data_IF_782417894258
#
_entry.id   IF_782417894258
#
_cell.length_a   1.000
_cell.length_b   1.000
_cell.length_c   1.000
_cell.angle_alpha   90.00
_cell.angle_beta   90.00
_cell.angle_gamma   90.00
#
_symmetry.space_group_name_H-M   'P 1'
#
loop_
_entity.id
_entity.type
_entity.pdbx_description
1 polymer ?
#
# COMPACT_ATOMS: atom_id res chain seq x y z
N UNK A 1 5.25 -1.42 -13.27
CA UNK A 1 5.32 -2.85 -12.95
C UNK A 1 6.41 -3.33 -12.60
N UNK A 2 5.80 -4.01 -11.15
CA UNK A 2 7.30 -4.16 -10.00
C UNK A 2 6.99 -4.16 -8.79
N UNK A 3 5.80 -4.09 -8.34
CA UNK A 3 5.16 -4.30 -6.94
C UNK A 3 4.66 -5.58 -6.47
N UNK A 4 4.03 -6.47 -7.48
CA UNK A 4 2.83 -7.31 -7.17
C UNK A 4 3.22 -7.87 -6.46
N UNK A 5 4.69 -8.98 -6.52
CA UNK A 5 5.42 -9.51 -5.51
C UNK A 5 5.51 -9.15 -3.80
N UNK A 6 5.89 -7.77 -3.74
CA UNK A 6 6.18 -7.48 -2.75
C UNK A 6 5.10 -6.85 -1.79
N UNK A 7 3.69 -6.24 -2.77
CA UNK A 7 2.54 -6.69 -2.07
C UNK A 7 1.88 -7.59 -1.18
N UNK A 8 1.69 -9.16 -2.48
CA UNK A 8 1.29 -10.17 -1.47
C UNK A 8 2.57 -10.47 -0.26
N UNK A 9 3.77 -10.37 -0.41
CA UNK A 9 4.70 -10.78 0.81
C UNK A 9 4.28 -9.64 2.18
N UNK A 10 4.03 -7.71 1.56
CA UNK A 10 3.82 -7.15 2.93
C UNK A 10 2.30 -7.40 3.13
N UNK A 11 1.08 -7.57 2.89
CA UNK A 11 -0.08 -7.95 2.95
C UNK A 11 -0.15 -9.16 4.02
N UNK A 12 0.87 -10.33 3.49
CA UNK A 12 0.98 -11.56 4.29
C UNK A 12 1.64 -11.00 5.53
N UNK A 13 2.43 -10.69 5.74
CA UNK A 13 3.19 -9.87 6.71
C UNK A 13 2.32 -8.98 7.86
N UNK A 14 0.96 -8.85 7.28
CA UNK A 14 -0.40 -7.66 7.99
C UNK A 14 0.28 -5.83 7.56
N UNK A 15 0.45 -5.73 6.56
CA UNK A 15 0.99 -3.96 6.16
C UNK A 15 -0.53 -4.05 5.95
N UNK A 16 -1.21 -2.91 5.57
CA UNK A 16 -1.43 -2.20 4.43
C UNK A 16 -0.92 -1.97 3.03
N UNK A 17 -1.78 -2.06 2.56
CA UNK A 17 -1.31 -2.04 1.07
C UNK A 17 -2.26 -1.42 0.04
N UNK A 18 -1.91 -0.29 -0.40
CA UNK A 18 -2.90 0.59 -1.04
C UNK A 18 -2.31 1.40 -2.03
N UNK A 19 -3.03 2.27 -2.92
CA UNK A 19 -2.34 3.28 -4.14
C UNK A 19 -2.51 4.37 -2.86
N UNK A 20 -2.25 5.61 -3.90
CA UNK A 20 -1.70 6.39 -3.14
C UNK A 20 -3.13 7.54 -2.86
N UNK A 21 -4.12 6.68 -3.50
CA UNK A 21 -5.69 7.33 -3.07
C UNK A 21 -6.45 6.36 -2.03
N UNK A 22 -5.35 5.46 -1.19
CA UNK A 22 -6.02 4.53 -0.09
C UNK A 22 -6.70 3.70 -0.84
N UNK A 23 -7.28 3.26 -2.10
CA UNK A 23 -7.69 2.07 -2.35
C UNK A 23 -6.98 0.85 -2.68
N UNK A 24 -7.17 -0.44 -2.56
CA UNK A 24 -6.78 -1.89 -2.93
C UNK A 24 -5.41 -1.32 -3.42
N UNK A 25 -4.33 -1.96 -3.52
CA UNK A 25 -3.22 -2.08 -4.45
C UNK A 25 -3.77 -2.84 -5.75
N UNK A 26 -4.06 -2.58 -6.91
CA UNK A 26 -3.99 -3.18 -8.30
C UNK A 26 -2.47 -3.50 -9.21
N UNK A 27 -2.56 -4.44 -10.29
CA UNK A 27 -1.81 -4.89 -10.81
C UNK A 27 -1.38 -3.44 -11.95
N UNK A 28 -2.93 -2.12 -12.04
CA UNK A 28 -2.72 -1.52 -12.62
C UNK A 28 -2.53 -0.36 -11.72
N UNK A 29 -2.33 -0.04 -10.66
CA UNK A 29 -2.10 1.12 -9.58
C UNK A 29 -0.45 1.76 -10.21
N UNK A 30 -0.88 3.05 -10.27
CA UNK A 30 0.30 4.10 -10.64
C UNK A 30 1.28 4.11 -9.95
N UNK A 31 1.07 3.45 -8.48
CA UNK A 31 1.91 3.21 -7.73
C UNK A 31 1.86 2.47 -6.13
N UNK A 32 2.25 2.69 -5.48
CA UNK A 32 1.86 1.50 -4.18
C UNK A 32 2.51 2.08 -2.86
N UNK A 33 1.70 2.22 -1.45
CA UNK A 33 1.69 2.34 -0.71
C UNK A 33 1.46 1.21 0.21
N UNK A 34 2.75 0.78 1.18
CA UNK A 34 2.89 -0.59 1.89
C UNK A 34 3.02 -0.22 2.84
N UNK A 35 2.34 -0.38 4.53
CA UNK A 35 3.32 -0.05 5.65
C UNK A 35 2.61 -0.90 6.95
N UNK A 36 2.80 -0.78 8.38
CA UNK A 36 2.25 -1.21 9.21
C UNK A 36 0.93 -0.40 9.28
N UNK A 37 -0.50 -0.42 9.94
CA UNK A 37 -1.47 -0.39 9.80
C UNK A 37 -1.51 1.30 10.73
N UNK A 38 -1.05 1.53 11.63
CA UNK A 38 -0.58 2.61 12.43
C UNK A 38 0.31 3.84 11.29
N UNK A 39 1.08 3.31 10.82
CA UNK A 39 1.84 3.98 9.85
C UNK A 39 1.37 4.46 8.58
N UNK A 40 0.89 3.35 8.14
CA UNK A 40 0.13 3.82 6.91
C UNK A 40 -1.07 5.10 6.83
N UNK A 41 -1.74 4.57 7.93
CA UNK A 41 -3.16 5.53 8.57
C UNK A 41 -1.76 7.40 7.84
N UNK A 42 -1.00 7.66 8.90
CA UNK A 42 -0.22 8.71 8.98
C UNK A 42 -0.07 8.68 7.41
N UNK A 43 0.59 8.16 6.89
CA UNK A 43 0.66 8.61 5.45
C UNK A 43 -0.47 8.79 4.76
N UNK A 44 -1.12 8.12 4.64
CA UNK A 44 -2.76 8.49 3.93
C UNK A 44 -3.30 9.73 4.75
N UNK A 45 -2.74 10.15 5.44
CA UNK A 45 -2.84 11.56 6.36
C UNK A 45 -2.36 12.93 5.74
N UNK A 46 -1.00 12.43 5.30
CA UNK A 46 -0.16 13.70 4.83
C UNK A 46 -0.36 13.48 3.51
N UNK A 47 -0.89 12.57 2.69
CA UNK A 47 -1.03 12.76 1.17
C UNK A 47 -2.39 13.35 0.76
N UNK A 48 -2.79 13.80 1.82
CA UNK A 48 -4.92 14.34 1.66
C UNK A 48 -4.26 15.93 1.28
#
# INVERSE_FOLDING_TARGET
MGYSAAALILDEAGARVTDFFGKPFEWNSKGMIAANPILHKKIMKELK
#
